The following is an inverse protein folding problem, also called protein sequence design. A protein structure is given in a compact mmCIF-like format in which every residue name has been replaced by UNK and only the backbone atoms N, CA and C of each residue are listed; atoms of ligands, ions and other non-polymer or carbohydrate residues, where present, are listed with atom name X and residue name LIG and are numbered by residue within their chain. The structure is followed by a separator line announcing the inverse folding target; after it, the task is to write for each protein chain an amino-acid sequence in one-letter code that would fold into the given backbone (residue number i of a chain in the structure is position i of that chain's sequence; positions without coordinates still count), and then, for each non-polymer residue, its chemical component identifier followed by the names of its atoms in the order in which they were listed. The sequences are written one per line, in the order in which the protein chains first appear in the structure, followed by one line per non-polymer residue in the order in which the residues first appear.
data_IF_587461221284
#
_entry.id   IF_587461221284
#
_cell.length_a   1.000
_cell.length_b   1.000
_cell.length_c   1.000
_cell.angle_alpha   90.00
_cell.angle_beta   90.00
_cell.angle_gamma   90.00
#
_symmetry.space_group_name_H-M   'P 1'
#
loop_
_entity.id
_entity.type
_entity.pdbx_description
1 polymer ?
#
# COMPACT_ATOMS: atom_id res chain seq x y z
N UNK A 1 19.72 -18.69 5.94
CA UNK A 1 18.84 -18.73 4.75
C UNK A 1 17.96 -17.61 4.72
N UNK A 2 18.27 -16.60 3.39
CA UNK A 2 17.68 -15.45 3.38
C UNK A 2 16.28 -15.33 2.68
N UNK A 3 15.27 -15.02 3.73
CA UNK A 3 13.92 -14.44 3.04
C UNK A 3 13.83 -14.00 1.78
N UNK A 4 12.90 -14.23 0.97
CA UNK A 4 12.41 -13.38 0.12
C UNK A 4 11.78 -12.58 0.00
N UNK A 5 12.16 -11.03 -0.52
CA UNK A 5 11.37 -10.02 -0.39
C UNK A 5 10.70 -9.60 -1.33
N UNK A 6 9.20 -9.98 -1.18
CA UNK A 6 7.93 -9.92 -2.24
C UNK A 6 7.26 -8.16 -1.76
N UNK A 7 7.21 -7.23 -2.85
CA UNK A 7 6.28 -6.47 -3.16
C UNK A 7 4.92 -6.68 -3.70
N UNK A 8 3.47 -6.66 -2.74
CA UNK A 8 2.35 -7.38 -3.18
C UNK A 8 0.94 -6.65 -3.17
N UNK A 9 0.67 -6.34 -3.56
CA UNK A 9 -0.74 -5.86 -3.00
C UNK A 9 -1.69 -5.27 -4.15
N UNK A 10 -2.94 -4.51 -3.75
CA UNK A 10 -3.87 -4.36 -4.80
C UNK A 10 -3.03 -2.93 -5.16
N UNK A 11 -3.00 -2.79 -6.58
CA UNK A 11 -3.01 -1.93 -7.71
C UNK A 11 -3.45 -0.56 -7.12
N UNK A 12 -4.40 -0.13 -6.96
CA UNK A 12 -4.97 1.18 -5.97
C UNK A 12 -5.94 0.99 -4.62
N UNK A 13 -5.91 1.59 -4.15
CA UNK A 13 -6.90 1.42 -2.88
C UNK A 13 -8.36 1.87 -3.50
N UNK A 14 -8.94 0.74 -3.57
CA UNK A 14 -10.53 1.08 -4.37
C UNK A 14 -11.24 1.03 -2.87
N UNK A 15 -11.28 0.09 -2.13
CA UNK A 15 -12.11 0.70 -0.50
C UNK A 15 -11.60 0.24 0.30
N UNK A 16 -11.66 0.64 1.79
CA UNK A 16 -11.24 0.45 2.89
C UNK A 16 -11.61 -1.37 3.09
N UNK A 17 -12.17 -1.86 2.73
CA UNK A 17 -12.69 -2.89 2.25
C UNK A 17 -11.88 -4.02 1.71
N UNK A 18 -11.82 -4.02 0.37
CA UNK A 18 -10.95 -4.32 -0.52
C UNK A 18 -9.41 -4.19 0.42
N UNK A 19 -8.98 -3.64 0.19
CA UNK A 19 -7.51 -3.06 1.11
C UNK A 19 -7.53 -4.20 2.33
N UNK A 20 -8.63 -4.12 3.38
CA UNK A 20 -8.43 -4.75 4.31
C UNK A 20 -8.34 -6.57 4.01
N UNK A 21 -9.42 -7.37 2.79
CA UNK A 21 -9.22 -8.06 2.95
C UNK A 21 -7.84 -8.42 2.17
N UNK A 22 -7.40 -8.27 1.51
CA UNK A 22 -5.86 -8.12 0.75
C UNK A 22 -4.95 -8.39 1.66
N UNK A 23 -4.77 -7.45 2.36
CA UNK A 23 -4.14 -7.54 3.52
C UNK A 23 -3.82 -8.44 4.16
N UNK A 24 -4.98 -9.10 4.43
CA UNK A 24 -5.38 -10.43 5.43
C UNK A 24 -4.93 -11.66 4.60
N UNK A 25 -4.87 -11.54 3.53
CA UNK A 25 -4.57 -12.54 2.85
C UNK A 25 -3.33 -13.00 2.65
N UNK A 26 -2.62 -11.61 2.76
CA UNK A 26 -1.03 -11.76 2.47
C UNK A 26 -0.27 -12.04 4.20
N UNK A 27 -0.83 -11.54 4.77
CA UNK A 27 -0.45 -12.13 6.33
C UNK A 27 -0.63 -13.16 6.17
N UNK A 28 -1.69 -14.02 5.85
CA UNK A 28 -1.64 -15.52 5.65
C UNK A 28 -0.59 -15.82 4.79
N UNK A 29 -0.37 -15.79 3.61
CA UNK A 29 0.77 -16.19 3.19
C UNK A 29 2.37 -16.23 3.73
N UNK A 30 2.49 -14.84 4.30
CA UNK A 30 3.70 -14.48 4.99
C UNK A 30 3.80 -15.65 5.88
N UNK A 31 2.74 -16.06 6.72
CA UNK A 31 2.77 -17.02 8.31
C UNK A 31 3.17 -18.36 7.79
N UNK A 32 2.37 -19.15 6.44
CA UNK A 32 2.56 -20.31 5.98
C UNK A 32 3.81 -20.30 5.29
N UNK A 33 4.67 -19.48 3.91
CA UNK A 33 5.79 -19.88 3.42
C UNK A 33 6.65 -19.28 4.09
N UNK A 34 7.05 -18.29 5.38
CA UNK A 34 8.14 -17.74 5.63
C UNK A 34 8.31 -16.74 5.03
N UNK A 35 7.49 -15.75 3.84
CA UNK A 35 8.14 -14.55 2.86
C UNK A 35 8.10 -13.26 4.13
N UNK A 36 8.60 -12.26 3.54
CA UNK A 36 8.61 -11.30 3.46
C UNK A 36 7.97 -10.14 2.74
N UNK A 37 6.82 -9.70 2.65
CA UNK A 37 5.89 -9.64 1.85
C UNK A 37 5.59 -7.47 2.20
N UNK A 38 5.85 -6.71 1.93
CA UNK A 38 6.05 -5.28 2.11
C UNK A 38 4.47 -5.25 0.80
N UNK A 39 3.75 -4.54 1.75
CA UNK A 39 2.26 -4.37 0.96
C UNK A 39 2.11 -3.09 0.53
N UNK A 40 1.72 -3.37 -1.00
CA UNK A 40 1.78 -2.26 -1.79
C UNK A 40 0.08 -1.79 -2.38
N UNK A 41 0.04 -0.33 -1.97
CA UNK A 41 -0.82 -0.23 -2.57
C UNK A 41 -0.72 1.47 -2.71
N UNK A 42 -1.39 1.77 -3.48
CA UNK A 42 -1.40 3.07 -4.68
C UNK A 42 -2.59 4.21 -3.86
N UNK A 43 -2.48 5.85 -3.46
CA UNK A 43 -3.57 6.37 -2.89
C UNK A 43 -4.19 7.14 -4.04
N UNK A 44 -2.86 7.26 -5.26
CA UNK A 44 -3.68 7.66 -6.52
C UNK A 44 -2.87 7.68 -7.39
N UNK A 45 -3.42 7.00 -8.50
CA UNK A 45 -2.56 6.38 -9.93
C UNK A 45 -3.07 8.02 -10.63
N UNK A 46 -2.18 8.60 -10.84
CA UNK A 46 -1.67 10.07 -11.42
C UNK A 46 -1.64 9.93 -12.53
N UNK A 47 -0.81 8.84 -13.26
CA UNK A 47 -0.60 8.85 -14.81
C UNK A 47 -1.40 7.97 -15.17
N UNK A 48 -2.90 7.63 -14.90
CA UNK A 48 -3.81 7.30 -15.76
C UNK A 48 -4.18 8.13 -16.82
N UNK A 49 -4.79 8.01 -17.64
CA UNK A 49 -4.65 8.79 -18.98
C UNK A 49 -6.55 9.30 -18.84
N UNK A 50 -7.07 8.03 -18.23
CA UNK A 50 -8.25 8.52 -18.99
C UNK A 50 -9.59 8.82 -18.18
N UNK A 51 -10.06 10.14 -18.20
CA UNK A 51 -11.04 10.62 -17.16
C UNK A 51 -11.94 9.77 -16.48
N UNK A 52 -12.04 8.42 -16.82
CA UNK A 52 -12.95 7.68 -16.31
C UNK A 52 -13.05 6.51 -15.81
N UNK A 53 -10.74 6.34 -15.78
CA UNK A 53 -10.40 5.31 -14.64
C UNK A 53 -10.34 5.59 -13.19
N UNK A 54 -10.60 4.83 -12.64
CA UNK A 54 -10.58 5.11 -10.85
C UNK A 54 -8.89 5.45 -10.45
N UNK A 55 -8.95 6.45 -9.78
CA UNK A 55 -7.46 7.27 -9.52
C UNK A 55 -6.85 6.60 -8.12
N UNK A 56 -7.91 6.50 -6.99
CA UNK A 56 -7.83 6.42 -5.70
C UNK A 56 -8.48 7.47 -4.64
N UNK A 57 -8.22 7.06 -3.78
CA UNK A 57 -8.89 7.96 -2.78
C UNK A 57 -8.23 9.29 -2.54
N UNK A 58 -7.02 9.94 -2.74
CA UNK A 58 -6.59 10.65 -2.57
C UNK A 58 -4.78 10.70 -1.56
N UNK A 59 -4.42 11.79 -1.06
CA UNK A 59 -3.16 11.01 -0.31
C UNK A 59 -3.81 11.27 1.34
N UNK A 60 -4.67 11.65 1.54
CA UNK A 60 -4.85 11.73 3.04
C UNK A 60 -6.02 10.56 3.59
N UNK A 61 -6.76 10.61 3.04
CA UNK A 61 -7.75 9.16 2.84
C UNK A 61 -6.96 7.64 2.68
N UNK A 62 -6.07 8.03 1.96
CA UNK A 62 -5.54 7.01 1.45
C UNK A 62 -4.11 6.52 2.39
N UNK A 63 -3.52 7.54 3.07
CA UNK A 63 -2.60 7.18 3.86
C UNK A 63 -3.42 6.90 5.10
N UNK A 64 -4.66 7.90 5.71
CA UNK A 64 -4.90 6.90 6.93
C UNK A 64 -5.42 5.38 6.80
N UNK A 65 -6.04 4.95 5.58
CA UNK A 65 -5.93 3.89 5.49
C UNK A 65 -5.13 2.38 5.29
N UNK A 66 -3.36 2.91 4.83
CA UNK A 66 -2.69 2.74 4.55
C UNK A 66 -1.97 2.18 6.62
N UNK A 67 -2.17 3.25 7.30
CA UNK A 67 -2.07 3.53 8.48
C UNK A 67 -2.85 2.28 9.25
N UNK A 68 -4.32 2.48 9.02
CA UNK A 68 -5.10 1.55 9.45
C UNK A 68 -4.86 -0.30 9.54
N UNK A 69 -4.03 -0.61 7.82
CA UNK A 69 -3.55 -1.87 7.59
C UNK A 69 -2.12 -2.27 8.57
N UNK A 70 -1.92 -1.01 8.26
CA UNK A 70 0.04 -1.55 9.66
C UNK A 70 -0.33 -1.86 11.26
N UNK A 71 -1.62 -0.83 11.50
CA UNK A 71 -2.24 -1.35 12.43
C UNK A 71 -2.29 -2.25 12.85
N UNK A 72 -3.67 -2.51 12.15
CA UNK A 72 -4.19 -4.23 12.26
C UNK A 72 -3.02 -5.28 11.99
N UNK A 73 -2.58 -5.18 10.90
CA UNK A 73 -1.40 -6.49 10.32
C UNK A 73 -0.02 -6.56 10.87
N UNK A 74 0.23 -5.41 11.20
CA UNK A 74 1.68 -4.92 11.08
C UNK A 74 2.48 -4.86 9.75
N UNK A 75 2.00 -5.48 8.57
CA UNK A 75 2.38 -5.26 7.12
C UNK A 75 3.83 -4.24 7.19
N UNK A 76 4.73 -4.23 6.52
CA UNK A 76 5.93 -3.03 6.20
C UNK A 76 4.69 -2.54 4.69
N UNK A 77 4.70 -1.19 4.50
CA UNK A 77 4.25 -0.21 3.75
C UNK A 77 4.61 -0.20 2.68
N UNK A 78 4.69 -0.18 1.41
CA UNK A 78 5.07 0.36 0.28
C UNK A 78 3.66 1.85 -0.50
N UNK A 79 4.02 2.95 -0.73
CA UNK A 79 3.39 3.41 -1.62
C UNK A 79 4.08 4.07 -2.53
N UNK A 80 3.26 4.90 -3.48
CA UNK A 80 4.15 5.78 -4.56
C UNK A 80 3.72 6.96 -4.40
N UNK A 81 4.57 8.33 -4.69
CA UNK A 81 4.31 9.91 -4.67
C UNK A 81 4.18 10.36 -5.89
N UNK A 82 3.69 11.28 -6.05
CA UNK A 82 3.87 11.83 -7.22
C UNK A 82 4.60 13.18 -7.28
N UNK A 83 4.60 13.87 -6.31
CA UNK A 83 4.69 15.11 -6.06
C UNK A 83 5.78 15.36 -4.69
N UNK A 84 6.70 16.06 -5.17
CA UNK A 84 7.59 16.31 -3.51
C UNK A 84 7.29 16.75 -2.74
N UNK A 85 6.21 17.24 -2.36
CA UNK A 85 5.59 18.15 -0.93
C UNK A 85 5.01 16.00 -0.26
N UNK A 86 4.62 15.22 -1.22
CA UNK A 86 4.34 14.55 -0.59
C UNK A 86 4.82 13.23 -0.01
N UNK A 87 6.53 13.57 0.00
CA UNK A 87 7.62 12.41 0.56
C UNK A 87 6.97 12.52 1.85
N UNK A 88 6.82 13.79 2.81
CA UNK A 88 7.40 14.31 4.34
C UNK A 88 6.02 13.37 4.83
N UNK A 89 4.71 13.84 4.79
CA UNK A 89 3.34 12.99 4.96
C UNK A 89 3.34 11.46 4.63
N UNK A 90 3.89 10.84 3.75
CA UNK A 90 3.92 9.24 3.01
C UNK A 90 5.01 8.44 4.33
N UNK A 91 6.27 9.12 3.87
CA UNK A 91 7.39 8.91 4.77
C UNK A 91 6.86 8.39 6.50
N UNK A 92 5.49 9.19 6.97
CA UNK A 92 5.35 8.80 8.33
C UNK A 92 4.01 7.75 8.38
N UNK A 93 3.90 7.60 7.52
CA UNK A 93 3.40 5.54 7.47
C UNK A 93 3.70 5.17 7.22
N UNK A 94 4.52 4.86 5.77
CA UNK A 94 4.91 3.61 5.15
C UNK A 94 6.65 3.65 4.96
N UNK A 95 7.23 2.67 5.24
CA UNK A 95 8.20 2.12 5.31
C UNK A 95 9.35 2.47 4.01
N UNK A 96 8.68 2.08 2.91
CA UNK A 96 9.09 2.30 1.48
C UNK A 96 8.45 3.01 0.94
N UNK A 97 9.36 4.61 -0.18
CA UNK A 97 8.35 5.25 -0.88
C UNK A 97 8.97 4.86 -2.01
N UNK A 98 8.07 4.54 -3.59
CA UNK A 98 8.63 3.92 -4.74
C UNK A 98 8.05 6.13 -5.30
N UNK A 99 9.63 6.76 -5.68
CA UNK A 99 9.12 7.56 -6.76
C UNK A 99 8.91 7.23 -8.08
#
# INVERSE_FOLDING_TARGET
MTKATIIAGPCVIESAELLDTVAAKLVEINRKLGTDIIFKASFDKANRTSLHSFRGPGIDKGLQMLADVKEKYGLRLLTDIHEAWQAEPTGQVVDVIQI
#
